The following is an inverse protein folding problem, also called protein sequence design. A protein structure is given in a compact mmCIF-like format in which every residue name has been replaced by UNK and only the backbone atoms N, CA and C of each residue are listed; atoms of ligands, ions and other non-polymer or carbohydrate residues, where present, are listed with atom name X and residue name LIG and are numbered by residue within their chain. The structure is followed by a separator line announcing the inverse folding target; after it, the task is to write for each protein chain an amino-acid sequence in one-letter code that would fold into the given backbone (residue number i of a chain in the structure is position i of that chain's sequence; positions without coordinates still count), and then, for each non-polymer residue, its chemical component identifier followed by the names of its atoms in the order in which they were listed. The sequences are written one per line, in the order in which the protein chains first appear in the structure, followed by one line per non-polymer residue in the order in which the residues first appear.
data_IF_931700439451
#
_entry.id   IF_931700439451
#
_cell.length_a   1.000
_cell.length_b   1.000
_cell.length_c   1.000
_cell.angle_alpha   90.00
_cell.angle_beta   90.00
_cell.angle_gamma   90.00
#
_symmetry.space_group_name_H-M   'P 1'
#
loop_
_entity.id
_entity.type
_entity.pdbx_description
1 polymer ?
#
# COMPACT_ATOMS: atom_id res chain seq x y z
N UNK A 1 19.75 39.86 39.45
CA UNK A 1 18.75 41.23 39.41
C UNK A 1 19.34 41.38 38.19
N UNK A 2 18.15 42.35 37.29
CA UNK A 2 19.34 43.52 36.38
C UNK A 2 19.02 44.50 36.09
N UNK A 3 19.88 45.44 35.75
CA UNK A 3 19.75 46.96 35.47
C UNK A 3 18.84 47.17 34.53
N UNK A 4 17.68 48.38 34.78
CA UNK A 4 17.13 49.16 33.46
C UNK A 4 17.76 49.90 32.83
N UNK A 5 18.22 49.35 31.32
CA UNK A 5 18.47 49.91 30.29
C UNK A 5 18.44 51.38 30.26
N UNK A 6 17.11 52.00 30.44
CA UNK A 6 17.22 53.01 30.47
C UNK A 6 17.26 54.53 31.35
N UNK A 7 17.52 53.57 32.69
CA UNK A 7 17.69 54.58 34.25
C UNK A 7 19.13 53.98 34.81
N UNK A 8 19.43 53.10 34.34
CA UNK A 8 20.80 52.01 35.31
C UNK A 8 20.21 51.60 36.78
N UNK A 9 18.93 51.79 37.23
CA UNK A 9 18.78 51.44 38.67
C UNK A 9 18.24 49.54 38.43
N UNK A 10 18.93 49.00 39.64
CA UNK A 10 18.55 47.45 39.85
C UNK A 10 16.83 47.48 39.91
N UNK A 11 16.66 46.38 38.90
CA UNK A 11 15.41 45.99 39.11
C UNK A 11 14.82 44.11 39.52
N UNK A 12 14.15 43.85 40.42
CA UNK A 12 13.93 42.58 40.04
C UNK A 12 13.81 41.62 38.97
N UNK A 13 14.44 40.53 39.15
CA UNK A 13 14.24 39.55 37.57
C UNK A 13 12.53 39.16 37.55
N UNK A 14 12.10 39.48 36.72
CA UNK A 14 10.69 38.91 36.02
C UNK A 14 9.78 40.56 36.15
N UNK A 15 10.07 41.29 36.73
CA UNK A 15 9.49 42.63 36.54
C UNK A 15 8.95 43.15 35.82
N UNK A 16 7.66 43.56 35.08
CA UNK A 16 7.45 43.87 34.36
C UNK A 16 7.58 45.49 34.23
N UNK A 17 7.74 46.29 34.83
CA UNK A 17 8.11 47.51 35.03
C UNK A 17 9.38 48.39 35.81
N UNK A 18 10.17 49.00 35.63
CA UNK A 18 11.01 49.33 36.33
C UNK A 18 10.42 50.28 37.52
N UNK A 19 10.91 50.06 38.89
CA UNK A 19 9.96 51.08 39.33
C UNK A 19 10.62 51.96 40.09
N UNK A 20 11.82 52.14 39.55
CA UNK A 20 12.63 54.04 39.57
C UNK A 20 11.76 54.63 38.91
N UNK A 21 12.00 54.29 37.27
CA UNK A 21 11.22 55.38 36.44
C UNK A 21 10.46 54.86 35.20
N UNK A 22 9.83 53.63 35.25
CA UNK A 22 8.50 53.64 34.74
C UNK A 22 8.44 52.49 33.39
N UNK A 23 10.16 52.41 32.82
CA UNK A 23 10.41 51.41 31.47
C UNK A 23 9.91 50.47 31.81
N UNK A 24 8.96 49.85 30.85
CA UNK A 24 8.77 48.67 30.90
C UNK A 24 10.00 47.39 29.99
N UNK A 25 9.89 46.33 30.80
CA UNK A 25 11.10 45.43 30.77
C UNK A 25 10.32 44.76 29.46
N UNK A 26 11.16 44.22 28.97
CA UNK A 26 10.65 42.99 27.60
C UNK A 26 10.60 42.07 28.48
N UNK A 27 9.70 41.13 27.78
CA UNK A 27 9.31 39.26 28.79
C UNK A 27 10.26 38.48 28.29
N UNK A 28 10.91 37.71 29.37
CA UNK A 28 11.72 36.73 29.06
C UNK A 28 10.74 35.62 28.74
N UNK A 29 10.53 35.40 27.64
CA UNK A 29 10.34 33.77 27.09
C UNK A 29 10.93 32.94 26.97
N UNK A 30 10.91 31.88 28.46
CA UNK A 30 11.48 30.62 28.02
C UNK A 30 11.04 29.81 26.95
N UNK A 31 12.00 29.70 26.11
CA UNK A 31 11.41 28.68 25.00
C UNK A 31 11.62 27.44 25.07
N UNK A 32 10.52 26.79 25.89
CA UNK A 32 10.17 24.92 25.34
C UNK A 32 8.55 25.09 25.14
N UNK A 33 8.62 25.23 24.07
CA UNK A 33 6.95 25.29 23.36
C UNK A 33 7.02 24.26 21.91
N UNK A 34 7.48 23.00 21.85
CA UNK A 34 6.64 22.82 20.66
C UNK A 34 5.41 22.48 20.74
N UNK A 35 4.95 23.62 20.09
CA UNK A 35 3.59 23.88 20.01
C UNK A 35 2.96 23.12 19.13
N UNK A 36 2.12 22.00 18.90
CA UNK A 36 1.56 21.68 17.84
C UNK A 36 0.71 22.69 17.46
N UNK A 37 1.05 23.51 16.48
CA UNK A 37 0.34 24.11 15.38
C UNK A 37 -0.82 23.47 14.98
N UNK A 38 -2.03 23.55 15.09
CA UNK A 38 -3.55 22.83 13.96
C UNK A 38 -2.32 23.25 12.43
N UNK A 39 -2.27 22.22 12.37
CA UNK A 39 -2.43 21.92 10.90
C UNK A 39 -3.44 22.61 10.25
N UNK A 40 -3.42 24.15 9.46
CA UNK A 40 -4.70 24.68 9.07
C UNK A 40 -4.66 23.75 7.53
N UNK A 41 -4.99 22.98 7.28
CA UNK A 41 -5.16 21.98 6.03
C UNK A 41 -5.41 23.12 4.68
N UNK A 42 -4.65 23.76 4.10
CA UNK A 42 -4.60 24.44 2.74
C UNK A 42 -5.41 24.08 1.47
N UNK A 43 -6.66 24.24 1.28
CA UNK A 43 -7.58 23.11 0.57
C UNK A 43 -7.12 23.99 -0.91
N UNK A 44 -6.40 24.77 -0.96
CA UNK A 44 -5.99 25.21 -2.38
C UNK A 44 -4.79 24.39 -2.44
N UNK A 45 -3.92 24.01 -1.88
CA UNK A 45 -2.83 23.20 -1.80
C UNK A 45 -3.23 21.59 -2.08
N UNK A 46 -3.91 21.21 -1.50
CA UNK A 46 -4.85 19.86 -1.30
C UNK A 46 -5.37 19.70 -2.60
N UNK A 47 -6.09 20.86 -3.33
CA UNK A 47 -6.38 20.70 -4.55
C UNK A 47 -5.70 20.36 -5.88
N UNK A 48 -4.63 21.60 -5.69
CA UNK A 48 -3.65 21.41 -6.84
C UNK A 48 -2.51 20.31 -6.95
N UNK A 49 -2.37 19.66 -5.30
CA UNK A 49 -2.00 17.93 -4.99
C UNK A 49 -2.80 17.42 -6.17
N UNK A 50 -3.88 17.23 -5.91
CA UNK A 50 -5.15 16.29 -6.02
C UNK A 50 -4.98 16.11 -8.04
N UNK A 51 -5.00 17.64 -8.08
CA UNK A 51 -4.74 17.49 -10.21
C UNK A 51 -3.96 17.60 -10.21
N UNK A 52 -2.73 17.53 -10.01
CA UNK A 52 -1.22 17.21 -10.17
C UNK A 52 -1.43 16.30 -10.18
N UNK A 53 -1.51 14.88 -9.18
CA UNK A 53 -1.53 13.69 -9.07
C UNK A 53 -2.65 13.01 -10.49
N UNK A 54 -3.66 13.70 -10.50
CA UNK A 54 -4.74 13.01 -11.70
C UNK A 54 -4.01 13.08 -12.82
N UNK A 55 -3.63 14.21 -13.26
CA UNK A 55 -2.80 15.13 -14.74
C UNK A 55 -1.68 13.58 -14.60
N UNK A 56 -0.65 13.36 -13.40
CA UNK A 56 0.00 12.39 -14.17
C UNK A 56 -0.42 10.95 -14.29
N UNK A 57 -1.73 10.10 -13.32
CA UNK A 57 -2.10 8.87 -13.14
C UNK A 57 -2.59 8.80 -14.86
N UNK A 58 -3.79 10.05 -15.59
CA UNK A 58 -4.51 10.09 -16.71
C UNK A 58 -3.14 10.09 -17.95
N UNK A 59 -2.13 10.79 -17.80
CA UNK A 59 -1.08 11.08 -17.93
C UNK A 59 -0.43 9.47 -18.73
N UNK A 60 0.13 8.51 -17.50
CA UNK A 60 0.48 7.39 -17.43
C UNK A 60 -0.45 6.47 -18.44
N UNK A 61 -1.75 6.28 -18.53
CA UNK A 61 -2.65 5.45 -18.57
C UNK A 61 -2.78 5.64 -20.88
N UNK A 62 -2.48 6.73 -21.07
CA UNK A 62 -2.10 7.16 -22.55
C UNK A 62 -0.93 6.72 -23.24
N UNK A 63 -0.17 7.11 -22.13
CA UNK A 63 1.53 7.10 -22.58
C UNK A 63 2.33 6.18 -21.29
N UNK A 64 1.97 4.90 -21.27
CA UNK A 64 2.80 4.33 -20.18
C UNK A 64 4.16 4.22 -20.22
N UNK A 65 4.66 4.12 -21.64
CA UNK A 65 6.16 4.17 -21.85
C UNK A 65 6.87 5.29 -21.78
N UNK A 66 6.23 6.52 -21.97
CA UNK A 66 6.59 7.73 -21.79
C UNK A 66 6.41 8.32 -20.37
N UNK A 67 8.09 7.86 -19.70
CA UNK A 67 7.59 8.24 -18.38
C UNK A 67 7.88 9.92 -17.94
N UNK A 68 6.93 10.49 -17.33
CA UNK A 68 6.33 11.81 -16.90
C UNK A 68 6.71 11.63 -15.54
N UNK A 69 7.91 12.83 -15.04
CA UNK A 69 7.60 12.72 -13.32
C UNK A 69 6.79 13.61 -12.83
N UNK A 70 5.95 13.02 -12.16
CA UNK A 70 5.07 13.75 -11.15
C UNK A 70 5.53 14.06 -9.49
N UNK A 71 4.80 14.06 -8.54
CA UNK A 71 5.14 14.43 -7.63
C UNK A 71 6.04 13.19 -6.91
N UNK A 72 6.51 13.90 -5.91
CA UNK A 72 7.93 13.03 -4.97
C UNK A 72 7.27 11.55 -4.64
N UNK A 73 6.16 11.53 -4.22
CA UNK A 73 5.58 10.51 -3.73
C UNK A 73 4.34 9.34 -4.72
N UNK A 74 4.14 10.35 -5.80
CA UNK A 74 3.02 9.47 -6.84
C UNK A 74 2.90 8.26 -6.84
N UNK A 75 4.25 7.57 -6.96
CA UNK A 75 4.40 6.25 -7.29
C UNK A 75 4.02 5.27 -6.30
N UNK A 76 4.11 5.58 -5.12
CA UNK A 76 4.32 5.15 -3.50
C UNK A 76 2.61 5.25 -3.42
N UNK A 77 2.07 6.40 -3.82
CA UNK A 77 0.83 6.91 -3.20
C UNK A 77 -0.29 5.82 -4.34
N UNK A 78 -0.11 5.59 -5.69
CA UNK A 78 -0.47 4.51 -6.61
C UNK A 78 -0.27 2.98 -6.14
N UNK A 79 0.27 2.55 -5.90
CA UNK A 79 0.79 1.55 -5.47
C UNK A 79 0.42 1.42 -3.90
N UNK A 80 -0.12 2.05 -3.03
CA UNK A 80 -0.88 2.03 -2.37
C UNK A 80 -2.30 1.87 -2.61
N UNK A 81 -2.95 2.61 -3.22
CA UNK A 81 -4.10 2.91 -3.81
C UNK A 81 -4.46 1.37 -4.66
N UNK A 82 -3.74 1.16 -5.62
CA UNK A 82 -3.53 -0.52 -5.88
C UNK A 82 -4.08 -1.42 -4.93
N UNK A 83 -2.78 -1.46 -4.31
CA UNK A 83 -3.25 -2.78 -3.17
C UNK A 83 -4.84 -2.46 -2.15
N UNK A 84 -4.81 -1.61 -1.91
CA UNK A 84 -6.41 -1.55 -1.18
C UNK A 84 -7.17 -1.77 -2.37
N UNK A 85 -7.42 -1.14 -3.23
CA UNK A 85 -8.44 -1.36 -4.25
C UNK A 85 -8.32 -3.14 -4.10
N UNK A 86 -7.37 -3.90 -4.80
CA UNK A 86 -7.25 -4.94 -4.83
C UNK A 86 -7.65 -6.07 -3.25
N UNK A 87 -6.97 -5.55 -2.31
CA UNK A 87 -7.51 -6.21 -1.27
C UNK A 87 -8.93 -6.61 -0.81
N UNK A 88 -9.77 -4.83 -0.97
CA UNK A 88 -10.61 -5.17 -0.47
C UNK A 88 -11.73 -6.01 -1.56
N UNK A 89 -11.44 -5.79 -2.98
CA UNK A 89 -11.79 -7.02 -3.67
C UNK A 89 -11.50 -8.91 -3.38
N UNK A 90 -10.22 -8.98 -2.56
CA UNK A 90 -10.45 -10.01 -2.11
C UNK A 90 -10.67 -10.50 -0.85
N UNK A 91 -11.24 -9.55 -0.09
CA UNK A 91 -11.91 -9.66 1.15
C UNK A 91 -13.04 -9.41 0.97
N UNK A 92 -14.18 -9.03 -0.56
CA UNK A 92 -15.29 -9.24 -0.31
C UNK A 92 -15.85 -10.61 -1.46
N UNK A 93 -14.54 -11.22 -1.81
CA UNK A 93 -14.59 -12.67 -2.76
C UNK A 93 -14.62 -13.68 -1.50
N UNK A 94 -13.83 -13.40 -0.58
CA UNK A 94 -13.60 -14.12 0.51
C UNK A 94 -14.70 -14.49 1.69
N UNK A 95 -15.39 -13.31 1.60
CA UNK A 95 -16.55 -13.20 2.27
C UNK A 95 -17.56 -14.05 1.12
N UNK A 96 -17.80 -13.67 -0.17
CA UNK A 96 -18.52 -14.70 -0.86
C UNK A 96 -18.37 -16.29 -0.49
N UNK A 97 -16.99 -16.64 -0.88
CA UNK A 97 -16.70 -17.71 -0.35
C UNK A 97 -17.33 -18.56 0.78
N UNK A 98 -17.15 -17.95 1.88
CA UNK A 98 -17.57 -18.11 3.18
C UNK A 98 -18.94 -18.07 3.44
N UNK A 99 -19.95 -17.03 2.72
CA UNK A 99 -21.01 -17.36 2.53
C UNK A 99 -21.73 -18.51 1.85
N UNK A 100 -21.10 -18.82 0.99
CA UNK A 100 -21.79 -20.12 0.26
C UNK A 100 -21.27 -21.35 0.84
N UNK A 101 -20.34 -21.04 1.69
CA UNK A 101 -19.79 -22.40 2.44
C UNK A 101 -21.08 -22.69 3.66
N UNK A 102 -21.72 -21.37 4.27
CA UNK A 102 -22.08 -21.25 5.41
C UNK A 102 -24.16 -21.51 4.69
N UNK A 103 -24.07 -21.18 3.41
CA UNK A 103 -25.77 -22.06 2.82
C UNK A 103 -25.62 -23.18 2.49
N UNK A 104 -24.81 -24.19 2.39
CA UNK A 104 -23.93 -25.19 1.84
C UNK A 104 -24.38 -26.00 3.29
N UNK A 105 -23.59 -25.78 4.47
CA UNK A 105 -23.54 -26.57 5.55
C UNK A 105 -24.39 -25.93 6.62
N UNK A 106 -25.09 -25.29 6.84
CA UNK A 106 -26.08 -24.62 7.31
C UNK A 106 -25.79 -23.57 8.68
N UNK A 107 -26.82 -22.99 8.93
CA UNK A 107 -25.84 -21.67 9.69
C UNK A 107 -25.64 -22.18 11.41
N UNK A 108 -26.46 -22.94 11.93
CA UNK A 108 -26.18 -23.86 13.20
C UNK A 108 -24.74 -24.55 13.23
N UNK A 109 -24.46 -25.31 12.02
CA UNK A 109 -23.12 -25.74 11.72
C UNK A 109 -21.69 -24.78 11.50
N UNK A 110 -21.85 -24.32 11.20
CA UNK A 110 -20.99 -23.15 10.42
C UNK A 110 -20.35 -22.16 11.68
N UNK A 111 -21.22 -21.64 12.21
CA UNK A 111 -21.30 -21.35 13.50
C UNK A 111 -20.63 -22.19 14.77
N UNK A 112 -20.76 -23.34 14.85
CA UNK A 112 -19.71 -24.32 15.76
C UNK A 112 -18.69 -24.54 15.34
N UNK A 113 -18.34 -24.62 14.12
CA UNK A 113 -16.86 -24.75 13.33
C UNK A 113 -16.53 -23.58 13.21
N UNK A 114 -16.97 -22.46 13.76
CA UNK A 114 -16.53 -20.87 13.95
C UNK A 114 -16.51 -19.83 12.85
N UNK A 115 -17.10 -20.33 11.47
CA UNK A 115 -17.04 -20.08 9.93
C UNK A 115 -18.19 -18.89 9.83
N UNK A 116 -18.20 -17.56 10.00
CA UNK A 116 -18.72 -16.54 10.15
C UNK A 116 -18.41 -15.33 8.68
N UNK A 117 -19.51 -15.73 8.07
CA UNK A 117 -19.85 -14.29 7.22
C UNK A 117 -19.35 -12.87 7.01
N UNK A 118 -20.32 -12.79 8.32
CA UNK A 118 -20.30 -11.39 8.87
C UNK A 118 -18.62 -10.65 9.94
N UNK A 119 -17.84 -11.98 10.66
CA UNK A 119 -16.73 -11.33 11.05
C UNK A 119 -15.18 -11.59 10.09
N UNK A 120 -15.74 -12.06 8.46
CA UNK A 120 -14.52 -12.66 7.83
C UNK A 120 -13.91 -10.99 8.04
N UNK A 121 -13.37 -10.11 8.18
CA UNK A 121 -13.27 -8.84 8.72
C UNK A 121 -11.86 -7.88 7.77
N UNK A 122 -11.50 -6.98 8.65
CA UNK A 122 -10.37 -6.30 8.17
C UNK A 122 -9.55 -6.65 8.05
N UNK A 123 -8.98 -7.84 8.96
CA UNK A 123 -7.74 -8.51 8.84
C UNK A 123 -7.53 -9.27 7.40
N UNK A 124 -8.37 -9.46 6.77
CA UNK A 124 -8.11 -10.17 5.24
C UNK A 124 -7.66 -9.20 4.36
N UNK A 125 -8.52 -7.76 4.63
CA UNK A 125 -7.94 -6.45 3.88
C UNK A 125 -6.33 -6.34 3.89
N UNK A 126 -6.13 -5.72 5.50
CA UNK A 126 -4.94 -5.42 6.28
C UNK A 126 -3.89 -6.44 5.58
N UNK A 127 -4.09 -7.70 5.61
CA UNK A 127 -3.25 -8.74 5.48
C UNK A 127 -2.66 -8.91 4.01
N UNK A 128 -3.70 -8.83 2.86
CA UNK A 128 -3.37 -8.69 1.32
C UNK A 128 -2.77 -6.81 1.27
N UNK A 129 -3.48 -5.85 1.85
CA UNK A 129 -3.22 -4.98 1.40
C UNK A 129 -1.23 -4.87 1.77
N UNK A 130 -1.34 -5.10 3.03
CA UNK A 130 0.53 -5.23 3.47
C UNK A 130 1.29 -5.77 2.54
N UNK A 131 1.09 -6.98 2.44
CA UNK A 131 1.50 -8.45 1.75
C UNK A 131 2.03 -7.53 0.31
N UNK A 132 0.77 -7.03 -0.36
CA UNK A 132 1.09 -6.70 -1.64
C UNK A 132 1.92 -5.20 -1.80
N UNK A 133 1.49 -4.34 -1.05
CA UNK A 133 2.59 -2.88 -0.83
C UNK A 133 3.29 -3.48 -0.17
N UNK A 134 3.88 -3.90 0.44
CA UNK A 134 5.67 -4.65 0.74
C UNK A 134 6.08 -5.64 -0.40
N UNK A 135 5.37 -6.67 -0.77
CA UNK A 135 6.20 -7.21 -1.94
C UNK A 135 6.50 -6.28 -3.15
N UNK A 136 5.49 -5.28 -3.30
CA UNK A 136 5.81 -4.44 -4.67
C UNK A 136 7.21 -3.53 -4.17
N UNK A 137 7.22 -3.20 -2.95
CA UNK A 137 8.69 -2.38 -2.70
C UNK A 137 9.69 -3.44 -2.99
N UNK A 138 10.00 -4.79 -1.98
CA UNK A 138 10.95 -5.16 -2.22
C UNK A 138 10.85 -5.57 -3.41
N UNK A 139 10.48 -5.97 -4.82
CA UNK A 139 10.32 -5.57 -5.66
C UNK A 139 11.26 -5.00 -6.78
N UNK A 140 10.78 -3.50 -6.50
CA UNK A 140 11.41 -2.16 -7.13
C UNK A 140 12.91 -2.11 -6.30
N UNK A 141 13.05 -2.87 -4.97
CA UNK A 141 14.41 -2.73 -4.40
C UNK A 141 15.37 -3.69 -5.16
N UNK A 142 14.69 -4.56 -5.55
CA UNK A 142 15.66 -5.46 -6.18
C UNK A 142 16.12 -4.90 -7.47
N UNK A 143 15.22 -4.37 -8.45
CA UNK A 143 15.40 -3.70 -9.65
C UNK A 143 16.26 -2.83 -9.76
N UNK A 144 16.04 -1.60 -8.44
CA UNK A 144 17.28 -0.39 -8.22
C UNK A 144 18.91 -0.98 -7.85
N UNK A 145 18.93 -2.74 -7.00
CA UNK A 145 20.07 -3.05 -6.84
C UNK A 145 20.75 -3.56 -8.18
N UNK A 146 19.60 -3.86 -9.02
CA UNK A 146 19.78 -4.25 -10.48
C UNK A 146 20.53 -3.36 -11.22
N UNK A 147 19.83 -1.81 -11.52
CA UNK A 147 20.35 -1.40 -12.28
C UNK A 147 21.31 0.06 -11.60
N UNK A 148 21.68 0.24 -10.08
CA UNK A 148 23.04 0.17 -10.12
C UNK A 148 24.14 -0.68 -9.76
N UNK A 149 24.02 -1.66 -9.99
CA UNK A 149 24.91 -3.05 -10.35
C UNK A 149 25.47 -2.85 -11.78
N UNK A 150 24.61 -3.12 -12.71
CA UNK A 150 24.70 -3.40 -14.19
C UNK A 150 24.73 -1.89 -15.00
N UNK A 151 24.18 -0.91 -14.19
CA UNK A 151 24.39 0.64 -15.10
C UNK A 151 25.12 1.56 -13.93
N UNK A 152 25.28 3.32 -14.22
CA UNK A 152 26.09 4.14 -13.35
C UNK A 152 24.58 5.34 -13.68
N UNK A 153 23.59 4.58 -13.64
CA UNK A 153 22.59 5.66 -13.15
C UNK A 153 22.44 6.47 -12.25
N UNK A 154 21.87 7.48 -12.03
CA UNK A 154 21.95 8.39 -11.05
C UNK A 154 20.54 8.40 -9.45
N UNK A 155 19.56 7.56 -10.99
CA UNK A 155 18.60 7.79 -9.93
C UNK A 155 18.27 7.01 -8.64
N UNK A 156 17.19 8.24 -8.55
CA UNK A 156 17.14 7.49 -6.62
C UNK A 156 16.16 6.51 -6.44
N UNK A 157 15.85 5.84 -5.78
CA UNK A 157 15.06 4.46 -6.07
C UNK A 157 13.44 5.32 -5.34
N UNK A 158 13.29 6.61 -5.08
CA UNK A 158 12.24 6.92 -4.98
C UNK A 158 11.67 7.32 -6.81
N UNK A 159 12.47 7.55 -6.94
CA UNK A 159 12.42 7.89 -8.95
C UNK A 159 12.05 6.78 -9.58
N UNK A 160 12.59 5.33 -9.14
CA UNK A 160 12.60 4.68 -9.95
C UNK A 160 10.86 3.51 -9.65
N UNK A 161 10.65 4.34 -8.05
CA UNK A 161 9.41 3.46 -7.51
C UNK A 161 8.06 4.24 -8.53
N UNK A 162 8.20 5.36 -8.88
CA UNK A 162 7.47 6.43 -9.56
C UNK A 162 7.20 5.85 -11.41
N UNK A 163 8.55 5.72 -11.98
CA UNK A 163 8.89 5.18 -13.02
C UNK A 163 7.95 3.75 -12.95
N UNK A 164 8.26 2.62 -12.13
CA UNK A 164 7.85 1.82 -12.24
C UNK A 164 5.97 1.78 -12.11
N UNK A 165 5.47 2.72 -11.01
CA UNK A 165 4.65 2.67 -11.11
C UNK A 165 3.28 3.27 -11.73
N UNK A 166 4.19 4.73 -13.18
CA UNK A 166 3.76 5.08 -13.64
C UNK A 166 3.22 4.00 -15.21
N UNK A 167 4.47 3.18 -15.61
CA UNK A 167 4.49 2.24 -16.21
C UNK A 167 2.98 0.92 -15.76
N UNK A 168 2.92 0.89 -14.75
CA UNK A 168 2.37 -0.10 -14.38
C UNK A 168 0.44 0.26 -13.65
N UNK A 169 0.61 1.91 -13.90
CA UNK A 169 -0.90 2.49 -13.78
C UNK A 169 -1.68 1.84 -13.70
N UNK A 170 -2.10 1.36 -15.02
CA UNK A 170 -3.11 0.36 -15.67
C UNK A 170 -3.82 -0.25 -14.65
N UNK A 171 -2.96 -1.00 -13.93
CA UNK A 171 -2.91 -2.12 -13.10
C UNK A 171 -4.65 -1.20 -12.05
N UNK A 172 -4.44 -0.06 -11.53
CA UNK A 172 -5.73 0.69 -11.11
C UNK A 172 -6.99 0.26 -11.68
N UNK A 173 -6.80 0.24 -13.40
CA UNK A 173 -7.98 -0.01 -13.82
C UNK A 173 -8.82 -1.25 -13.66
N UNK A 174 -8.11 -2.03 -13.64
CA UNK A 174 -7.96 -3.90 -13.59
C UNK A 174 -8.49 -4.31 -12.31
N UNK A 175 -7.93 -3.44 -11.00
CA UNK A 175 -8.82 -3.47 -9.89
C UNK A 175 -9.91 -2.88 -9.85
N UNK A 176 -10.26 -1.65 -10.51
CA UNK A 176 -11.49 -1.34 -10.23
C UNK A 176 -12.39 -2.25 -10.71
N UNK A 177 -12.25 -2.82 -11.66
CA UNK A 177 -13.20 -3.79 -12.91
C UNK A 177 -12.91 -4.66 -11.55
N UNK A 178 -12.23 -5.31 -10.89
CA UNK A 178 -12.03 -6.17 -10.55
C UNK A 178 -12.99 -5.79 -9.01
N UNK A 179 -12.90 -5.18 -8.41
CA UNK A 179 -13.69 -4.35 -7.25
C UNK A 179 -15.19 -4.41 -7.92
N UNK A 180 -15.38 -3.30 -8.67
CA UNK A 180 -16.98 -3.57 -9.11
C UNK A 180 -17.25 -5.13 -9.41
N UNK A 181 -16.65 -5.92 -10.27
CA UNK A 181 -17.38 -7.16 -10.52
C UNK A 181 -17.56 -7.96 -9.24
N UNK A 182 -16.17 -7.73 -7.99
CA UNK A 182 -16.46 -8.50 -6.69
C UNK A 182 -17.75 -8.19 -6.09
N UNK A 183 -18.26 -6.63 -6.99
CA UNK A 183 -19.37 -6.58 -5.72
C UNK A 183 -20.94 -7.19 -6.52
N UNK A 184 -21.16 -7.28 -7.39
CA UNK A 184 -22.21 -7.76 -8.77
C UNK A 184 -22.40 -9.14 -8.28
N UNK A 185 -21.54 -10.16 -8.29
CA UNK A 185 -21.57 -10.95 -8.16
C UNK A 185 -22.16 -12.34 -6.77
N UNK A 186 -23.70 -12.34 -7.24
CA UNK A 186 -24.23 -12.93 -6.34
C UNK A 186 -23.66 -14.62 -5.95
N UNK A 187 -23.35 -15.27 -6.44
CA UNK A 187 -22.60 -16.44 -6.29
C UNK A 187 -21.37 -16.93 -6.64
N UNK A 188 -20.44 -17.62 -6.35
CA UNK A 188 -19.25 -17.89 -7.08
C UNK A 188 -20.05 -19.35 -8.37
N UNK A 189 -19.54 -19.03 -9.31
CA UNK A 189 -19.77 -20.00 -10.32
C UNK A 189 -18.45 -20.25 -11.01
N UNK A 190 -18.83 -21.46 -12.20
CA UNK A 190 -17.58 -21.27 -13.29
C UNK A 190 -17.66 -20.48 -13.41
N UNK A 191 -18.15 -19.47 -14.48
CA UNK A 191 -18.01 -18.63 -15.32
C UNK A 191 -17.99 -17.26 -14.82
N UNK A 192 -17.64 -17.01 -12.98
CA UNK A 192 -17.23 -15.79 -12.56
C UNK A 192 -16.09 -16.14 -11.83
N UNK A 193 -15.32 -17.49 -11.86
CA UNK A 193 -14.02 -18.21 -11.34
C UNK A 193 -13.35 -17.61 -12.73
N UNK A 194 -13.98 -17.94 -13.93
CA UNK A 194 -13.10 -17.46 -15.42
C UNK A 194 -13.23 -16.63 -15.00
N UNK A 195 -13.92 -15.36 -15.54
CA UNK A 195 -13.50 -13.75 -15.29
C UNK A 195 -12.76 -13.28 -14.48
N UNK A 196 -12.61 -13.62 -13.01
CA UNK A 196 -11.41 -13.17 -12.01
C UNK A 196 -10.38 -13.96 -12.43
N UNK A 197 -9.73 -14.92 -13.08
CA UNK A 197 -8.79 -15.59 -13.44
C UNK A 197 -8.18 -14.68 -14.71
N UNK A 198 -9.12 -14.35 -15.51
CA UNK A 198 -8.59 -13.91 -16.46
C UNK A 198 -8.18 -12.29 -16.47
N UNK A 199 -8.84 -11.24 -15.60
CA UNK A 199 -8.67 -10.05 -14.90
C UNK A 199 -7.09 -9.94 -14.20
N UNK A 200 -7.28 -11.41 -13.23
CA UNK A 200 -5.73 -11.57 -12.44
C UNK A 200 -4.79 -12.07 -13.35
N UNK A 201 -4.15 -12.52 -14.16
CA UNK A 201 -3.65 -13.12 -15.96
C UNK A 201 -3.00 -11.50 -15.98
N UNK A 202 -4.02 -10.86 -16.40
CA UNK A 202 -3.71 -9.32 -17.17
C UNK A 202 -3.04 -8.82 -16.01
N UNK A 203 -3.55 -8.52 -15.36
CA UNK A 203 -2.73 -8.07 -14.33
C UNK A 203 -1.05 -8.47 -14.11
N UNK A 204 -1.24 -9.47 -13.83
CA UNK A 204 0.48 -10.19 -13.81
C UNK A 204 1.54 -9.75 -14.74
N UNK A 205 0.51 -10.05 -16.39
CA UNK A 205 1.41 -9.39 -17.50
C UNK A 205 1.67 -8.51 -17.52
N UNK A 206 0.83 -6.80 -16.83
CA UNK A 206 0.92 -5.63 -17.07
C UNK A 206 2.01 -5.42 -15.57
N UNK A 207 1.90 -5.85 -14.73
CA UNK A 207 3.12 -5.78 -13.94
C UNK A 207 4.35 -6.83 -14.10
N UNK A 208 4.66 -7.68 -14.74
CA UNK A 208 5.77 -8.12 -15.37
C UNK A 208 6.28 -7.55 -16.58
N UNK A 209 5.67 -6.97 -17.66
CA UNK A 209 6.03 -5.97 -18.66
C UNK A 209 6.73 -4.80 -17.80
N UNK A 210 6.01 -4.35 -17.11
CA UNK A 210 6.38 -2.90 -16.25
C UNK A 210 7.83 -3.33 -15.70
N UNK A 211 8.30 -4.09 -14.63
CA UNK A 211 9.45 -4.66 -14.21
C UNK A 211 10.24 -4.97 -15.17
N UNK A 212 10.18 -5.72 -16.13
CA UNK A 212 10.93 -6.10 -17.37
C UNK A 212 11.42 -4.93 -18.02
N UNK A 213 10.50 -3.84 -18.62
CA UNK A 213 10.80 -2.67 -18.83
C UNK A 213 12.17 -2.28 -18.62
N UNK A 214 13.03 -1.41 -17.30
CA UNK A 214 14.04 -1.60 -16.93
C UNK A 214 15.14 -2.51 -17.39
N UNK A 215 15.20 -3.42 -17.50
CA UNK A 215 16.27 -4.03 -17.88
C UNK A 215 16.40 -3.55 -19.74
N UNK A 216 15.33 -3.15 -20.15
CA UNK A 216 15.87 -2.61 -22.15
C UNK A 216 16.48 -1.22 -21.31
N UNK A 217 16.07 -0.38 -20.60
CA UNK A 217 15.91 0.79 -20.82
C UNK A 217 17.43 1.16 -20.07
N UNK A 218 18.60 0.23 -19.62
CA UNK A 218 19.64 0.64 -18.78
C UNK A 218 20.86 1.21 -19.97
N UNK A 219 20.83 2.43 -19.40
CA UNK A 219 22.10 3.39 -20.52
C UNK A 219 23.76 2.44 -20.11
N UNK A 220 24.48 2.73 -21.22
CA UNK A 220 25.69 1.52 -20.95
C UNK A 220 25.84 0.38 -20.42
N UNK A 221 24.68 -0.18 -20.21
CA UNK A 221 24.81 -1.85 -19.33
C UNK A 221 25.78 -2.37 -19.42
N UNK A 222 27.20 -2.75 -18.36
CA UNK A 222 27.66 -3.79 -18.50
C UNK A 222 27.32 -5.37 -19.54
N UNK A 223 26.02 -5.59 -19.25
CA UNK A 223 25.86 -7.05 -20.16
C UNK A 223 24.72 -6.65 -21.04
N UNK A 224 24.29 -7.60 -21.67
CA UNK A 224 23.03 -7.66 -22.41
C UNK A 224 22.23 -7.71 -21.89
N UNK A 225 20.94 -6.48 -22.23
CA UNK A 225 19.97 -6.56 -21.65
C UNK A 225 18.92 -8.11 -21.50
N UNK A 226 18.80 -8.67 -22.31
CA UNK A 226 18.00 -10.31 -22.41
C UNK A 226 18.92 -10.62 -20.59
N UNK A 227 20.43 -10.78 -20.49
CA UNK A 227 20.68 -11.34 -19.44
C UNK A 227 20.20 -10.56 -18.03
N UNK A 228 20.08 -9.24 -18.32
CA UNK A 228 19.45 -8.49 -17.02
C UNK A 228 17.88 -8.99 -16.83
N UNK A 229 17.07 -8.81 -17.29
CA UNK A 229 15.53 -9.01 -17.95
C UNK A 229 15.53 -10.90 -17.22
N UNK A 230 16.36 -11.51 -17.52
CA UNK A 230 16.28 -12.96 -16.81
C UNK A 230 17.06 -12.82 -15.12
N UNK A 231 17.70 -12.12 -15.21
CA UNK A 231 18.17 -12.13 -13.36
C UNK A 231 16.62 -11.28 -12.84
N UNK A 232 16.33 -10.10 -13.55
CA UNK A 232 14.98 -9.29 -12.52
C UNK A 232 14.01 -10.53 -12.48
N UNK A 233 13.60 -11.34 -13.63
CA UNK A 233 12.46 -12.23 -13.66
C UNK A 233 12.54 -13.59 -12.79
N UNK A 234 14.12 -13.93 -12.46
CA UNK A 234 13.79 -14.89 -11.55
C UNK A 234 13.90 -14.21 -10.11
N UNK A 235 14.59 -13.71 -9.64
CA UNK A 235 14.31 -12.18 -7.76
C UNK A 235 12.81 -12.53 -7.99
N UNK A 236 12.14 -11.69 -9.24
CA UNK A 236 10.70 -11.58 -8.95
C UNK A 236 9.99 -12.73 -8.45
N UNK A 237 10.51 -14.14 -9.02
CA UNK A 237 9.14 -15.14 -9.09
C UNK A 237 9.82 -16.15 -8.30
N UNK A 238 11.36 -15.59 -7.30
CA UNK A 238 11.47 -16.15 -6.04
C UNK A 238 10.41 -15.31 -4.74
N UNK A 239 10.48 -14.09 -5.44
CA UNK A 239 9.46 -13.09 -4.07
C UNK A 239 8.58 -13.80 -4.32
N UNK A 240 7.59 -13.63 -5.06
CA UNK A 240 5.86 -13.56 -5.43
C UNK A 240 6.20 -15.05 -4.94
N UNK A 241 7.15 -16.62 -4.95
CA UNK A 241 6.96 -17.68 -4.57
C UNK A 241 6.79 -17.46 -2.61
N UNK A 242 8.03 -16.74 -1.99
CA UNK A 242 7.81 -16.89 -0.96
C UNK A 242 6.46 -15.79 -0.73
N UNK A 243 6.32 -14.87 -0.86
CA UNK A 243 5.16 -14.40 -0.49
C UNK A 243 3.77 -15.27 -0.51
N UNK A 244 3.33 -15.68 -2.03
CA UNK A 244 2.39 -16.89 -2.22
C UNK A 244 2.44 -17.60 -1.04
N UNK A 245 3.72 -18.18 -0.52
CA UNK A 245 3.90 -19.31 0.69
C UNK A 245 3.59 -18.72 2.35
N UNK A 246 3.63 -17.31 2.18
CA UNK A 246 3.51 -17.01 3.48
C UNK A 246 1.54 -16.19 3.27
N UNK A 247 1.37 -16.32 2.26
CA UNK A 247 -0.46 -15.87 2.54
C UNK A 247 -0.71 -17.49 2.50
N UNK A 248 -0.17 -18.35 1.77
CA UNK A 248 -0.82 -20.20 1.59
C UNK A 248 -1.07 -20.21 3.57
N UNK A 249 0.05 -19.75 3.86
CA UNK A 249 0.47 -20.68 5.22
C UNK A 249 -0.67 -19.78 6.22
N UNK A 250 -0.81 -18.69 5.83
CA UNK A 250 -1.39 -17.79 7.02
C UNK A 250 -2.67 -18.33 7.21
N UNK A 251 -2.70 -18.97 6.26
CA UNK A 251 -4.67 -19.15 5.58
C UNK A 251 -4.72 -20.61 5.67
N UNK A 252 -3.98 -21.34 5.66
CA UNK A 252 -4.07 -23.01 5.46
C UNK A 252 -4.40 -23.16 7.14
N UNK A 253 -3.46 -22.30 8.28
CA UNK A 253 -3.51 -23.02 9.20
C UNK A 253 -5.54 -22.43 9.86
N UNK A 254 -5.91 -21.34 9.48
CA UNK A 254 -7.11 -21.73 9.99
C UNK A 254 -8.51 -22.29 9.42
N UNK A 255 -7.53 -22.72 7.99
CA UNK A 255 -8.96 -23.93 7.05
C UNK A 255 -8.76 -25.21 7.71
N UNK A 256 -7.48 -25.78 7.70
CA UNK A 256 -7.30 -26.88 9.16
C UNK A 256 -7.76 -26.82 10.19
N UNK A 257 -7.39 -25.80 11.48
CA UNK A 257 -8.57 -25.50 12.27
C UNK A 257 -10.02 -26.11 11.91
N UNK A 258 -10.39 -25.38 10.93
CA UNK A 258 -11.96 -25.47 10.48
C UNK A 258 -12.01 -26.83 10.46
N UNK A 259 -11.58 -27.55 9.47
CA UNK A 259 -11.77 -29.06 8.83
C UNK A 259 -11.70 -29.79 10.10
N UNK A 260 -11.15 -29.81 10.99
CA UNK A 260 -10.54 -30.59 12.08
C UNK A 260 -12.02 -30.43 13.31
N UNK A 261 -12.36 -29.18 13.52
CA UNK A 261 -13.99 -29.11 13.73
C UNK A 261 -14.99 -29.41 13.72
N UNK A 262 -15.09 -29.35 11.92
CA UNK A 262 -16.26 -30.16 10.86
C UNK A 262 -16.11 -31.56 11.41
N UNK A 263 -14.91 -32.33 10.66
CA UNK A 263 -14.44 -33.86 11.18
C UNK A 263 -15.03 -34.09 12.42
N UNK A 264 -14.47 -33.74 13.89
CA UNK A 264 -15.09 -34.23 15.28
C UNK A 264 -16.44 -33.75 15.52
N UNK A 265 -17.16 -33.00 14.60
CA UNK A 265 -18.87 -32.57 15.03
C UNK A 265 -19.31 -33.63 14.44
N UNK A 266 -18.95 -34.19 12.94
CA UNK A 266 -19.55 -35.08 11.84
C UNK A 266 -19.61 -36.72 12.92
N UNK A 267 -18.18 -36.80 13.78
CA UNK A 267 -17.76 -37.75 14.53
C UNK A 267 -18.78 -37.81 15.97
N UNK A 268 -19.18 -37.15 16.49
CA UNK A 268 -19.98 -37.04 17.54
C UNK A 268 -21.43 -37.86 17.22
N UNK A 269 -21.94 -36.95 16.09
CA UNK A 269 -23.36 -37.07 15.47
C UNK A 269 -23.06 -38.50 15.01
N UNK A 270 -22.25 -39.19 15.07
CA UNK A 270 -22.48 -40.78 14.11
C UNK A 270 -22.36 -41.73 15.46
N UNK A 271 -21.76 -41.10 16.34
CA UNK A 271 -21.51 -42.17 17.46
C UNK A 271 -23.51 -42.10 18.51
N UNK A 272 -24.36 -41.34 17.96
CA UNK A 272 -25.66 -41.75 18.28
C UNK A 272 -26.26 -42.03 17.44
#
# INVERSE_FOLDING_TARGET
MKRCPNCGSAVKEGAKFCTSCGYKMPKVNNVNNRSRQAVEVDTGVMKEVSISYWGWLTSSWKHPLEVEYGGKYAGLVTLAIEGAIFALSVMILVKKVAGAFVDTVGKSTATAIGVSSTNIGFNVFIFFFLMLFLTSLVIIGILFIVDKGFSNDDKSYLDLVNEIAYKTSSLLLLNVVLLLYSTIVSHASANTTVLIGAILILASIVWTIGILSVAFELKDAKMDALYIGLIIYVFHMIIIAIAARITINHYAVIVSDMLEKFINMLSDFVQF
#
